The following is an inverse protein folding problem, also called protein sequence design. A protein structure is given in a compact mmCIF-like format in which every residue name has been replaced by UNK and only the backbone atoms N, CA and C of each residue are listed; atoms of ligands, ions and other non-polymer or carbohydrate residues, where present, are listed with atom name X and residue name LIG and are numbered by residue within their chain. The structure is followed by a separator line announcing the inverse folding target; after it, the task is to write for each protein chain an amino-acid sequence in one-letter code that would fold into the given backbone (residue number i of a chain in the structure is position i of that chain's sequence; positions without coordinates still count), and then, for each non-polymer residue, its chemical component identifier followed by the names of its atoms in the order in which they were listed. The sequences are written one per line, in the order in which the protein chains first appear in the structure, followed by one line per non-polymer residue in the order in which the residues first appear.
data_IF_363556567227
#
_entry.id   IF_363556567227
#
_cell.length_a   1.000
_cell.length_b   1.000
_cell.length_c   1.000
_cell.angle_alpha   90.00
_cell.angle_beta   90.00
_cell.angle_gamma   90.00
#
_symmetry.space_group_name_H-M   'P 1'
#
loop_
_entity.id
_entity.type
_entity.pdbx_description
1 polymer ?
#
# COMPACT_ATOMS: atom_id res chain seq x y z
N UNK A 1 15.39 1.02 5.16
CA UNK A 1 13.89 1.18 4.77
C UNK A 1 13.33 2.44 5.08
N UNK A 2 12.30 2.82 3.68
CA UNK A 2 11.34 3.91 3.80
C UNK A 2 10.20 3.55 4.64
N UNK A 3 9.30 4.64 5.72
CA UNK A 3 8.55 4.64 6.19
C UNK A 3 6.83 3.68 6.36
N UNK A 4 6.99 4.22 5.16
CA UNK A 4 5.45 3.60 3.94
C UNK A 4 5.85 2.03 3.42
N UNK A 5 6.93 1.70 3.22
CA UNK A 5 7.46 0.36 2.74
C UNK A 5 7.80 -0.67 3.83
N UNK A 6 7.67 0.03 5.13
CA UNK A 6 7.99 -0.88 6.60
C UNK A 6 6.33 -1.26 6.89
N UNK A 7 5.68 -0.26 6.79
CA UNK A 7 4.20 0.27 7.20
C UNK A 7 3.23 -1.00 6.29
N UNK A 8 3.18 -0.99 5.11
CA UNK A 8 2.68 -2.21 3.95
C UNK A 8 3.31 -3.50 4.42
N UNK A 9 4.49 -3.82 4.73
CA UNK A 9 4.95 -5.49 5.69
C UNK A 9 4.54 -5.56 6.52
N UNK A 10 4.36 -4.44 7.46
CA UNK A 10 4.00 -4.82 8.77
C UNK A 10 2.44 -5.28 8.85
N UNK A 11 1.70 -4.76 7.77
CA UNK A 11 0.43 -5.41 7.31
C UNK A 11 0.18 -6.65 6.51
N UNK A 12 1.00 -7.11 6.18
CA UNK A 12 1.35 -8.14 5.33
C UNK A 12 0.90 -8.30 4.05
N UNK A 13 1.08 -7.19 3.35
CA UNK A 13 0.78 -6.16 1.92
C UNK A 13 1.90 -6.43 1.22
N UNK A 14 1.76 -7.26 0.27
CA UNK A 14 2.82 -7.03 -1.06
C UNK A 14 3.00 -6.14 -1.73
N UNK A 15 3.69 -5.12 -2.06
CA UNK A 15 3.85 -3.81 -2.73
C UNK A 15 3.42 -4.21 -4.43
N UNK A 16 3.46 -5.45 -4.71
CA UNK A 16 3.62 -5.80 -5.93
C UNK A 16 2.27 -6.16 -6.13
N UNK A 17 1.27 -6.46 -4.50
CA UNK A 17 0.08 -6.46 -5.07
C UNK A 17 -0.67 -5.13 -4.87
N UNK A 18 -0.43 -4.64 -3.88
CA UNK A 18 -0.59 -3.37 -4.01
C UNK A 18 -0.70 -2.66 -4.94
N UNK A 19 0.26 -2.23 -5.26
CA UNK A 19 0.65 -1.70 -6.76
C UNK A 19 -0.38 -2.03 -8.02
N UNK A 20 -0.40 -3.54 -8.01
CA UNK A 20 -1.71 -3.69 -8.80
C UNK A 20 -2.66 -3.09 -8.78
N UNK A 21 -3.28 -3.22 -7.24
CA UNK A 21 -4.71 -2.97 -7.15
C UNK A 21 -4.62 -1.47 -7.17
N UNK A 22 -4.19 -0.81 -6.79
CA UNK A 22 -4.05 0.93 -7.30
C UNK A 22 -3.82 1.15 -8.56
N UNK A 23 -3.36 0.48 -9.59
CA UNK A 23 -3.09 0.56 -11.09
C UNK A 23 -2.27 1.27 -11.70
N UNK A 24 -1.14 0.44 -10.48
CA UNK A 24 0.08 1.60 -10.85
C UNK A 24 1.62 0.74 -10.96
N UNK A 25 2.36 1.32 -11.85
CA UNK A 25 3.90 0.38 -11.91
C UNK A 25 4.23 0.15 -10.50
N UNK A 26 4.53 -0.55 -10.06
CA UNK A 26 5.42 -0.68 -8.97
C UNK A 26 6.92 -0.38 -8.71
N UNK A 27 7.65 -0.02 -9.62
CA UNK A 27 8.80 1.36 -9.78
C UNK A 27 7.70 2.81 -9.40
N UNK A 28 6.44 2.85 -10.05
CA UNK A 28 5.76 4.08 -9.29
C UNK A 28 5.46 4.21 -7.86
N UNK A 29 5.22 2.92 -7.41
CA UNK A 29 4.84 3.05 -5.58
C UNK A 29 6.11 3.26 -4.99
N UNK A 30 7.19 2.72 -5.55
CA UNK A 30 7.97 2.66 -4.94
C UNK A 30 8.79 4.45 -4.70
N UNK A 31 8.81 4.62 -5.65
CA UNK A 31 9.25 6.02 -5.48
C UNK A 31 8.12 6.96 -4.85
N UNK A 32 7.24 6.87 -5.32
CA UNK A 32 6.00 7.57 -4.62
C UNK A 32 6.05 7.15 -2.79
N UNK A 33 6.46 6.48 -2.20
CA UNK A 33 6.53 5.79 -1.38
C UNK A 33 7.79 6.54 -0.77
N UNK A 34 9.04 6.90 -1.79
CA UNK A 34 10.46 7.21 -1.15
C UNK A 34 10.03 8.92 -1.17
N UNK A 35 8.95 9.79 -1.60
CA UNK A 35 9.16 11.06 -1.82
C UNK A 35 7.85 11.40 -1.09
N UNK A 36 7.65 10.42 -0.20
CA UNK A 36 5.83 10.61 0.40
C UNK A 36 5.05 11.60 0.05
N UNK A 37 4.36 10.90 -1.32
CA UNK A 37 4.10 11.22 -2.15
C UNK A 37 2.25 11.44 -1.62
N UNK A 38 1.47 12.40 -1.40
CA UNK A 38 0.34 12.51 -0.68
C UNK A 38 -0.61 11.27 -0.82
N UNK A 39 -0.52 11.40 -1.88
CA UNK A 39 -1.67 10.19 -2.53
C UNK A 39 -0.96 8.70 -2.24
N UNK A 40 0.06 8.22 -2.17
CA UNK A 40 0.09 6.97 -1.81
C UNK A 40 0.23 6.54 -0.44
N UNK A 41 0.25 7.60 0.80
CA UNK A 41 0.42 7.73 1.93
C UNK A 41 -0.99 7.94 2.29
N UNK A 42 -1.81 8.71 1.98
CA UNK A 42 -3.46 8.90 2.34
C UNK A 42 -3.62 7.14 1.93
N UNK A 43 -3.45 6.57 1.17
CA UNK A 43 -4.39 5.11 0.58
C UNK A 43 -3.22 4.49 1.89
N UNK A 44 -2.10 4.21 2.07
CA UNK A 44 -1.70 3.11 3.34
C UNK A 44 -1.98 3.80 4.47
N UNK A 45 -2.37 4.91 5.00
CA UNK A 45 -2.88 5.33 6.10
C UNK A 45 -4.94 4.85 5.96
N UNK A 46 -5.36 5.10 4.93
CA UNK A 46 -6.44 4.38 5.05
C UNK A 46 -6.28 2.83 5.08
N UNK A 47 -5.52 2.33 4.79
CA UNK A 47 -5.32 0.64 5.33
C UNK A 47 -5.13 0.39 6.68
N UNK A 48 -3.76 1.15 7.20
CA UNK A 48 -4.49 1.16 8.37
C UNK A 48 -5.22 1.65 9.35
N UNK A 49 -6.26 2.12 9.00
CA UNK A 49 -7.48 2.25 9.94
C UNK A 49 -8.77 0.57 9.68
N UNK A 50 -8.45 0.04 8.48
CA UNK A 50 -8.87 -1.15 8.27
C UNK A 50 -8.82 -1.77 8.94
N UNK A 51 -10.14 -2.92 9.52
CA UNK A 51 -9.37 -4.12 10.19
C UNK A 51 -8.33 -5.17 9.10
N UNK A 52 -7.87 -6.23 9.58
CA UNK A 52 -6.98 -6.99 8.95
C UNK A 52 -8.08 -7.91 7.87
N UNK A 53 -9.14 -8.19 8.32
CA UNK A 53 -10.63 -9.04 7.37
C UNK A 53 -10.92 -7.75 6.32
N UNK A 54 -10.87 -6.65 6.71
CA UNK A 54 -11.22 -5.18 5.52
C UNK A 54 -10.72 -5.62 4.50
N UNK A 55 -8.69 -5.55 4.67
CA UNK A 55 -7.83 -5.27 4.46
C UNK A 55 -7.46 -6.14 3.02
N UNK A 56 -7.98 -8.03 3.53
CA UNK A 56 -7.52 -8.94 2.46
C UNK A 56 -9.05 -8.89 1.77
N UNK A 57 -10.34 -8.60 2.08
CA UNK A 57 -11.18 -8.26 1.55
C UNK A 57 -11.07 -7.25 0.39
N UNK A 58 -10.53 -5.70 0.83
CA UNK A 58 -9.70 -5.17 -0.47
C UNK A 58 -8.93 -5.75 -1.38
N UNK A 59 -7.97 -6.55 -0.97
CA UNK A 59 -7.16 -6.86 -2.16
C UNK A 59 -7.13 -7.81 -2.68
N UNK A 60 -8.01 -8.62 -2.41
CA UNK A 60 -9.03 -9.90 -3.19
C UNK A 60 -9.73 -9.77 -4.23
N UNK A 61 -10.54 -8.17 -3.94
CA UNK A 61 -11.61 -7.72 -5.10
C UNK A 61 -11.18 -7.80 -6.45
N UNK A 62 -11.33 -7.97 -7.38
CA UNK A 62 -10.79 -7.79 -8.54
C UNK A 62 -10.63 -6.30 -9.01
#
# INVERSE_FOLDING_TARGET
MHQYGKRLRDMQIPQKDFSAKIGVSLRALQNGMKTENKRYTALIHALELMSAEKRDEWLKLP
#
